data_IF_370820258731
#
_entry.id   IF_370820258731
#
_cell.length_a   1.000
_cell.length_b   1.000
_cell.length_c   1.000
_cell.angle_alpha   90.00
_cell.angle_beta   90.00
_cell.angle_gamma   90.00
#
_symmetry.space_group_name_H-M   'P 1'
#
loop_
_entity.id
_entity.type
_entity.pdbx_description
1 polymer ?
#
# COMPACT_ATOMS: atom_id res chain seq x y z
N UNK A 1 -16.21 -5.95 -10.87
CA UNK A 1 -15.73 -5.91 -9.51
C UNK A 1 -14.52 -5.14 -9.81
N UNK A 2 -13.71 -4.14 -9.45
CA UNK A 2 -12.24 -3.81 -9.59
C UNK A 2 -11.73 -4.18 -8.16
N UNK A 3 -11.06 -5.25 -8.84
CA UNK A 3 -9.35 -5.57 -7.74
C UNK A 3 -8.89 -3.66 -7.66
N UNK A 4 -8.34 -3.79 -6.14
CA UNK A 4 -7.00 -2.95 -6.08
C UNK A 4 -6.80 -1.82 -6.32
N UNK A 5 -6.61 -0.80 -5.30
CA UNK A 5 -6.44 0.81 -5.87
C UNK A 5 -5.26 1.52 -5.33
N UNK A 6 -4.17 1.68 -6.23
CA UNK A 6 -3.15 1.59 -5.84
C UNK A 6 -2.74 3.59 -5.55
N UNK A 7 -2.57 4.45 -4.41
CA UNK A 7 -2.48 5.42 -4.49
C UNK A 7 -0.77 6.15 -4.33
N UNK A 8 -0.60 7.61 -4.87
CA UNK A 8 0.82 7.64 -5.70
C UNK A 8 1.12 8.87 -5.58
N UNK A 9 2.37 9.40 -5.05
CA UNK A 9 2.68 10.91 -5.42
C UNK A 9 3.00 11.35 -6.51
N UNK A 10 3.59 10.06 -7.17
CA UNK A 10 3.71 10.72 -8.62
C UNK A 10 3.83 8.90 -9.64
N UNK A 11 3.83 9.06 -10.88
CA UNK A 11 3.02 8.45 -11.78
C UNK A 11 4.28 6.77 -12.23
N UNK A 12 5.58 7.74 -12.00
CA UNK A 12 7.36 6.67 -12.43
C UNK A 12 7.40 5.64 -10.91
N UNK A 13 6.78 6.19 -10.00
CA UNK A 13 7.62 4.89 -8.77
C UNK A 13 6.60 3.91 -8.49
N UNK A 14 6.00 3.49 -9.15
CA UNK A 14 5.08 2.27 -8.85
C UNK A 14 4.81 1.32 -9.88
N UNK A 15 5.45 1.39 -11.05
CA UNK A 15 5.23 0.07 -12.55
C UNK A 15 5.78 -1.12 -12.27
N UNK A 16 6.49 -1.31 -10.47
CA UNK A 16 6.67 -2.77 -9.78
C UNK A 16 5.82 -3.33 -9.20
N UNK A 17 4.57 -2.16 -8.80
CA UNK A 17 3.80 -2.56 -8.46
C UNK A 17 2.47 -2.79 -9.02
N UNK A 18 2.10 -2.36 -10.07
CA UNK A 18 1.21 -2.07 -11.19
C UNK A 18 1.56 -3.83 -12.12
N UNK A 19 2.59 -4.14 -12.44
CA UNK A 19 3.47 -5.19 -12.90
C UNK A 19 3.26 -6.31 -12.00
N UNK A 20 3.19 -6.44 -10.87
CA UNK A 20 2.95 -8.14 -10.01
C UNK A 20 1.51 -7.56 -10.16
N UNK A 21 0.63 -7.09 -9.91
CA UNK A 21 -1.14 -6.90 -9.84
C UNK A 21 -1.23 -7.17 -11.09
N UNK A 22 -0.72 -6.72 -12.48
CA UNK A 22 -1.17 -7.52 -13.76
C UNK A 22 -0.81 -8.62 -13.81
N UNK A 23 0.60 -9.33 -13.38
CA UNK A 23 1.15 -10.77 -13.86
C UNK A 23 0.35 -11.50 -13.05
N UNK A 24 -0.69 -11.12 -11.57
CA UNK A 24 -1.66 -11.72 -10.81
C UNK A 24 -2.24 -11.68 -11.58
N UNK A 25 -3.02 -11.04 -12.58
CA UNK A 25 -4.34 -10.92 -13.39
C UNK A 25 -5.51 -10.31 -12.32
N UNK A 26 -4.96 -9.44 -11.13
CA UNK A 26 -5.59 -8.36 -10.68
C UNK A 26 -6.04 -7.47 -11.29
N UNK A 27 -6.88 -7.13 -11.80
CA UNK A 27 -7.65 -5.66 -12.27
C UNK A 27 -7.76 -4.76 -11.08
N UNK A 28 -6.65 -3.18 -11.23
CA UNK A 28 -6.46 -2.62 -10.42
C UNK A 28 -6.55 -0.67 -10.78
N UNK A 29 -6.81 -0.15 -10.39
CA UNK A 29 -7.01 1.29 -10.77
C UNK A 29 -6.06 2.05 -9.83
N UNK A 30 -5.00 2.95 -10.55
CA UNK A 30 -4.18 4.19 -10.06
C UNK A 30 -4.67 5.29 -10.23
N UNK A 31 -4.55 5.63 -8.66
CA UNK A 31 -4.56 7.33 -8.55
C UNK A 31 -3.09 8.05 -8.28
N UNK A 32 -2.92 9.00 -8.79
CA UNK A 32 -2.02 9.97 -8.44
C UNK A 32 -2.72 11.00 -7.33
N UNK A 33 -2.37 10.89 -6.48
CA UNK A 33 -2.58 11.97 -5.20
C UNK A 33 -1.29 12.92 -4.99
N UNK A 34 -1.41 14.11 -5.98
CA UNK A 34 -0.61 15.90 -5.76
C UNK A 34 -1.60 16.80 -4.82
N UNK A 35 -0.68 17.65 -4.23
CA UNK A 35 -1.71 18.95 -4.46
C UNK A 35 -2.76 19.51 -5.30
N UNK A 36 -2.26 19.16 -6.78
CA UNK A 36 -3.33 19.62 -7.73
C UNK A 36 -3.75 18.75 -8.38
N UNK A 37 -3.70 16.94 -7.96
CA UNK A 37 -4.57 16.14 -8.38
C UNK A 37 -4.62 14.92 -7.47
N UNK A 38 -5.86 15.52 -6.93
CA UNK A 38 -6.24 14.88 -5.31
C UNK A 38 -7.69 14.84 -6.04
N UNK A 39 -7.96 13.66 -5.33
CA UNK A 39 -9.83 13.30 -5.69
C UNK A 39 -10.19 13.17 -4.37
N UNK A 40 -11.53 13.38 -4.78
CA UNK A 40 -12.83 13.06 -3.38
C UNK A 40 -12.56 11.88 -3.47
N UNK A 41 -11.82 11.38 -2.16
CA UNK A 41 -11.65 10.10 -1.95
C UNK A 41 -13.39 8.98 -1.07
N UNK A 42 -14.07 10.38 -0.28
CA UNK A 42 -15.60 9.41 -0.14
C UNK A 42 -16.05 9.27 -1.74
N UNK A 43 -15.78 10.33 -2.76
CA UNK A 43 -16.22 9.43 -4.11
C UNK A 43 -15.78 8.16 -4.87
N UNK A 44 -14.54 8.25 -4.59
CA UNK A 44 -13.54 7.20 -5.15
C UNK A 44 -14.09 5.83 -4.42
N UNK A 45 -13.74 5.89 -3.52
CA UNK A 45 -14.20 4.63 -2.21
C UNK A 45 -15.29 3.89 -2.50
N UNK A 46 -16.69 4.70 -2.61
CA UNK A 46 -18.11 4.51 -2.64
C UNK A 46 -18.48 4.54 -3.57
N UNK A 47 -19.55 3.70 -3.98
CA UNK A 47 -20.13 3.57 -5.19
C UNK A 47 -21.48 4.78 -4.31
N UNK A 48 -22.48 4.66 -4.99
CA UNK A 48 -23.74 5.99 -4.66
C UNK A 48 -24.63 5.29 -3.74
N UNK A 49 -24.69 3.60 -3.83
CA UNK A 49 -25.26 2.79 -3.03
C UNK A 49 -24.54 2.01 -2.06
N UNK A 50 -23.92 3.06 -1.58
CA UNK A 50 -22.91 3.07 -0.44
C UNK A 50 -22.31 1.71 -0.18
N UNK A 51 -22.09 0.74 -1.20
CA UNK A 51 -21.02 -0.10 -1.17
C UNK A 51 -19.65 0.05 -1.40
N UNK A 52 -18.62 -0.32 -1.22
CA UNK A 52 -17.29 0.15 -1.63
C UNK A 52 -16.88 -0.68 -3.08
N UNK A 53 -16.43 0.44 -3.40
CA UNK A 53 -16.23 0.07 -4.54
C UNK A 53 -14.80 -0.90 -5.05
N UNK A 54 -13.66 -0.81 -4.45
CA UNK A 54 -12.55 -1.60 -4.13
C UNK A 54 -12.15 -2.93 -3.22
N UNK A 55 -11.61 -4.20 -3.15
CA UNK A 55 -11.18 -4.85 -2.30
C UNK A 55 -10.00 -4.79 -1.37
N UNK A 56 -9.66 -3.85 -1.56
CA UNK A 56 -8.40 -3.63 -1.14
C UNK A 56 -7.31 -2.29 -1.66
N UNK A 57 -6.71 -2.19 -1.31
CA UNK A 57 -5.54 -0.51 -1.58
C UNK A 57 -4.21 -0.59 -0.72
N UNK A 58 -3.59 -0.39 -2.02
CA UNK A 58 -2.36 0.07 -1.76
C UNK A 58 -1.45 1.17 -1.86
N UNK A 59 -0.92 2.03 -0.65
CA UNK A 59 -0.23 3.28 -1.25
C UNK A 59 1.45 3.05 -0.65
N UNK A 60 1.94 3.72 -2.02
CA UNK A 60 3.39 3.76 -2.11
C UNK A 60 3.46 5.08 -2.92
N UNK A 61 4.56 5.51 -1.77
CA UNK A 61 4.94 5.40 -0.42
C UNK A 61 3.27 5.96 0.31
N UNK A 62 3.46 5.70 1.72
CA UNK A 62 2.69 6.12 2.46
C UNK A 62 2.10 7.02 2.56
N UNK A 63 1.23 7.62 1.96
CA UNK A 63 0.81 9.39 1.78
C UNK A 63 0.62 9.48 3.12
N UNK A 64 -0.21 9.04 4.12
CA UNK A 64 -0.36 9.36 5.73
C UNK A 64 0.41 9.82 6.06
N UNK A 65 1.70 8.85 6.44
CA UNK A 65 3.20 9.68 6.94
C UNK A 65 3.74 10.41 6.28
N UNK A 66 3.30 10.59 4.85
CA UNK A 66 4.23 11.67 4.47
C UNK A 66 3.18 13.23 4.26
N UNK A 67 2.59 12.71 4.85
CA UNK A 67 1.68 14.38 5.27
C UNK A 67 1.09 14.47 3.99
N UNK A 68 0.75 13.74 3.08
CA UNK A 68 0.22 14.03 1.64
C UNK A 68 -1.74 13.52 1.96
N UNK A 69 -2.24 13.33 2.94
CA UNK A 69 -3.57 13.17 3.51
C UNK A 69 -3.86 13.73 4.86
N UNK A 70 -4.79 14.91 4.56
CA UNK A 70 -5.13 15.08 5.89
C UNK A 70 -6.08 14.41 6.90
N UNK A 71 -6.11 15.01 8.21
CA UNK A 71 -6.51 13.19 9.27
C UNK A 71 -7.91 13.08 8.51
N UNK A 72 -8.92 14.40 8.20
CA UNK A 72 -10.16 13.92 7.54
C UNK A 72 -9.79 12.99 6.22
N UNK A 73 -9.54 12.98 5.64
CA UNK A 73 -9.20 11.89 4.48
C UNK A 73 -8.60 10.76 5.20
N UNK A 74 -7.27 10.65 6.18
CA UNK A 74 -7.44 9.51 6.41
C UNK A 74 -8.43 8.84 7.15
N UNK A 75 -9.33 9.59 7.80
CA UNK A 75 -10.30 8.76 8.23
C UNK A 75 -11.31 8.60 7.62
N UNK A 76 -11.38 8.74 6.09
CA UNK A 76 -11.82 8.01 5.20
C UNK A 76 -11.43 6.68 5.01
N UNK A 77 -10.45 6.61 4.75
CA UNK A 77 -9.57 5.16 4.31
C UNK A 77 -10.06 4.42 5.57
N UNK A 78 -9.89 4.61 6.56
CA UNK A 78 -9.97 3.99 7.99
C UNK A 78 -11.63 3.14 8.40
N UNK A 79 -12.34 4.51 7.84
CA UNK A 79 -14.01 3.85 7.85
C UNK A 79 -13.71 3.37 7.15
N UNK A 80 -13.20 3.42 5.21
CA UNK A 80 -13.66 2.63 4.23
C UNK A 80 -13.42 0.65 4.97
N UNK A 81 -12.07 0.87 5.68
CA UNK A 81 -11.51 -0.43 5.53
C UNK A 81 -12.93 -0.98 6.67
N UNK A 82 -13.07 0.02 7.65
CA UNK A 82 -14.22 -0.52 8.72
C UNK A 82 -15.31 -1.06 8.58
N UNK A 83 -15.53 -0.72 7.58
CA UNK A 83 -17.15 -1.45 6.84
C UNK A 83 -17.08 -1.98 6.03
N UNK A 84 -15.64 -2.46 5.10
CA UNK A 84 -15.67 -2.80 4.06
C UNK A 84 -14.78 -4.28 4.26
N UNK A 85 -14.84 -3.90 5.89
CA UNK A 85 -13.19 -5.45 5.53
C UNK A 85 -12.16 -5.43 4.98
N UNK A 86 -11.97 -4.76 3.73
CA UNK A 86 -11.13 -4.40 3.26
C UNK A 86 -9.83 -4.62 3.70
N UNK A 87 -8.40 -4.69 3.39
CA UNK A 87 -7.32 -4.94 3.49
C UNK A 87 -6.18 -4.02 2.94
N UNK A 88 -5.12 -3.34 4.11
CA UNK A 88 -4.19 -2.24 3.12
C UNK A 88 -2.87 -2.67 2.96
N UNK A 89 -2.08 -2.35 2.03
CA UNK A 89 -0.72 -2.41 2.25
C UNK A 89 0.12 -1.31 1.94
N UNK A 90 1.04 -0.93 2.73
CA UNK A 90 1.78 0.17 2.58
C UNK A 90 3.23 -0.39 2.47
N UNK A 91 4.03 0.21 0.93
CA UNK A 91 5.31 0.15 0.58
C UNK A 91 5.98 1.16 0.95
N UNK A 92 7.38 1.39 1.09
CA UNK A 92 8.13 2.37 0.74
C UNK A 92 7.86 2.99 2.47
N UNK A 93 7.16 2.50 3.65
CA UNK A 93 7.30 3.28 4.27
C UNK A 93 8.33 3.29 5.39
N UNK A 94 9.03 4.95 5.83
CA UNK A 94 9.40 5.04 6.80
C UNK A 94 9.45 4.12 8.70
N UNK A 95 10.26 3.86 9.15
CA UNK A 95 10.13 3.16 10.30
C UNK A 95 9.01 3.59 11.57
N UNK A 96 8.74 5.05 11.38
CA UNK A 96 7.96 5.70 12.41
C UNK A 96 6.87 5.72 11.61
N UNK A 97 6.55 4.69 11.08
CA UNK A 97 4.70 4.82 10.16
C UNK A 97 4.03 4.47 11.47
N UNK A 98 3.06 4.79 11.57
CA UNK A 98 1.51 4.74 12.19
C UNK A 98 1.61 3.17 12.74
N UNK A 99 1.87 3.31 14.26
CA UNK A 99 1.63 1.90 14.87
C UNK A 99 3.40 0.97 14.91
N UNK A 100 4.12 1.77 14.82
CA UNK A 100 5.71 0.98 14.67
C UNK A 100 6.36 2.13 15.45
N UNK A 101 7.59 1.17 16.38
CA UNK A 101 8.48 2.21 17.15
C UNK A 101 9.54 2.15 16.05
N UNK A 102 10.46 3.27 15.56
CA UNK A 102 11.38 3.81 15.42
C UNK A 102 12.69 2.84 15.50
N UNK A 103 12.50 1.89 14.70
CA UNK A 103 13.76 0.66 14.84
C UNK A 103 14.22 0.90 13.29
N UNK A 104 15.08 1.43 12.71
CA UNK A 104 15.43 1.44 11.53
C UNK A 104 16.90 0.26 11.68
N UNK A 105 17.10 -0.70 11.16
CA UNK A 105 17.63 -1.97 10.98
C UNK A 105 18.87 -0.97 10.22
N UNK A 106 20.24 -1.29 10.04
CA UNK A 106 21.07 -0.21 9.49
C UNK A 106 21.18 -1.57 8.53
N UNK A 107 21.62 -0.78 6.91
CA UNK A 107 22.13 -1.77 6.17
C UNK A 107 21.38 -3.50 5.79
N UNK A 108 20.45 -3.61 5.80
CA UNK A 108 19.68 -4.83 5.83
C UNK A 108 19.71 -5.86 4.31
N UNK A 109 20.91 -6.49 4.09
CA UNK A 109 21.57 -7.62 2.42
C UNK A 109 20.45 -8.41 2.76
N UNK A 110 20.06 -9.00 3.70
CA UNK A 110 18.82 -10.36 3.59
C UNK A 110 17.97 -10.33 4.73
N UNK A 111 16.46 -10.40 3.83
CA UNK A 111 15.72 -10.43 4.17
C UNK A 111 14.93 -11.56 4.32
N UNK A 112 14.61 -12.09 5.98
CA UNK A 112 13.78 -13.31 5.70
C UNK A 112 12.50 -13.72 6.11
N UNK A 113 11.26 -14.30 5.54
CA UNK A 113 10.29 -14.29 6.34
C UNK A 113 10.25 -15.33 7.63
N UNK A 114 9.19 -14.99 8.51
CA UNK A 114 9.23 -15.57 9.84
C UNK A 114 8.32 -16.75 9.72
N UNK A 115 8.31 -17.28 10.57
CA UNK A 115 7.38 -19.09 10.88
C UNK A 115 5.73 -18.38 10.84
N UNK A 116 5.48 -16.99 11.01
CA UNK A 116 4.89 -16.14 11.24
C UNK A 116 3.94 -15.93 10.04
N UNK A 117 4.76 -15.85 8.92
CA UNK A 117 4.53 -14.92 7.79
C UNK A 117 2.98 -15.60 7.23
N UNK A 118 1.96 -14.83 6.84
CA UNK A 118 0.69 -15.60 6.29
C UNK A 118 0.99 -15.53 5.25
N UNK A 119 1.75 -16.32 4.56
CA UNK A 119 1.87 -16.62 3.20
C UNK A 119 0.72 -17.25 1.90
N UNK A 120 -0.29 -17.48 2.93
CA UNK A 120 -1.90 -17.95 2.19
C UNK A 120 -1.69 -19.00 0.85
N UNK A 121 -2.17 -18.07 -0.24
CA UNK A 121 -2.16 -18.73 -1.37
C UNK A 121 -0.52 -18.43 -2.23
N UNK A 122 0.34 -17.97 -1.59
CA UNK A 122 1.28 -16.91 -2.50
C UNK A 122 1.87 -17.44 -3.27
N UNK A 123 2.43 -19.00 -3.25
CA UNK A 123 3.59 -19.69 -3.90
C UNK A 123 4.86 -19.13 -3.26
N UNK A 124 5.04 -18.30 -2.62
CA UNK A 124 6.25 -18.02 -1.84
C UNK A 124 6.88 -19.23 -0.94
N UNK A 125 7.68 -19.21 -0.94
CA UNK A 125 8.21 -20.47 0.00
C UNK A 125 9.01 -19.56 1.10
N UNK A 126 8.51 -20.49 2.35
CA UNK A 126 8.86 -19.84 3.67
C UNK A 126 10.33 -19.94 4.02
N UNK A 127 11.59 -20.04 3.10
CA UNK A 127 12.96 -20.31 3.20
C UNK A 127 13.24 -19.56 1.90
N UNK A 128 12.20 -18.69 1.42
CA UNK A 128 12.89 -17.96 0.26
C UNK A 128 13.69 -16.60 1.24
N UNK A 129 14.64 -16.37 0.58
CA UNK A 129 15.57 -15.01 1.17
C UNK A 129 15.33 -14.12 0.07
N UNK A 130 15.05 -12.82 0.60
CA UNK A 130 15.02 -11.60 -0.33
C UNK A 130 16.49 -10.90 -0.07
N UNK A 131 17.25 -11.07 -1.07
CA UNK A 131 18.41 -9.92 -1.01
C UNK A 131 17.87 -8.87 -1.92
N UNK A 132 18.50 -7.64 -0.62
CA UNK A 132 18.40 -6.20 -1.04
C UNK A 132 19.88 -6.21 -1.73
N UNK A 133 19.87 -5.60 -2.87
CA UNK A 133 21.06 -5.00 -3.37
C UNK A 133 21.36 -3.26 -3.92
N UNK A 134 20.97 -3.14 -3.08
CA UNK A 134 20.80 -1.08 -3.13
C UNK A 134 21.01 -0.49 -2.26
N UNK A 135 20.86 0.68 -1.97
CA UNK A 135 20.94 1.82 -1.08
C UNK A 135 19.79 1.30 -0.48
N UNK A 136 20.24 0.44 0.47
CA UNK A 136 18.94 -0.37 1.15
C UNK A 136 18.35 1.12 2.02
N UNK A 137 17.10 1.26 2.28
CA UNK A 137 16.47 1.96 3.44
C UNK A 137 16.91 3.29 3.55
N UNK A 138 17.20 3.76 2.35
CA UNK A 138 18.07 5.50 2.84
C UNK A 138 17.20 6.33 2.85
N UNK A 139 17.10 7.11 4.45
CA UNK A 139 15.93 8.11 4.65
C UNK A 139 16.64 8.98 3.35
#
# INVERSE_FOLDING_TARGET
>A
MTLEFSCIPSATSVGFLQAALAAASQPFDTVVVTNSARPDFASLLWNADGTGRYRGYVMYPPLESMSLLTPAEIGVFWDYQAKTGIRSIKYGAPAPTIGYGASVPGAVKQLYWTAAAPFGTSGVSATAMLAADGAGLLM
#
